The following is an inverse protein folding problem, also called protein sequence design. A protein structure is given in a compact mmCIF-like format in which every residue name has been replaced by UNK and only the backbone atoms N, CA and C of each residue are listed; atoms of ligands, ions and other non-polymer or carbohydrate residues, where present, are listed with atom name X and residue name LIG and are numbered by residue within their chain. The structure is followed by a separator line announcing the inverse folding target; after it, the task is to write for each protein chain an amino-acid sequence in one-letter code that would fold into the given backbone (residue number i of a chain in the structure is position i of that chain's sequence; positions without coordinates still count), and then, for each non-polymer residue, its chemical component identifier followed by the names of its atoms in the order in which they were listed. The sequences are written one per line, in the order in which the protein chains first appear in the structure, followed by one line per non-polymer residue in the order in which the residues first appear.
data_IF_417761124744
#
_entry.id   IF_417761124744
#
_cell.length_a   1.000
_cell.length_b   1.000
_cell.length_c   1.000
_cell.angle_alpha   90.00
_cell.angle_beta   90.00
_cell.angle_gamma   90.00
#
_symmetry.space_group_name_H-M   'P 1'
#
loop_
_entity.id
_entity.type
_entity.pdbx_description
1 polymer ?
#
# COMPACT_ATOMS: atom_id res chain seq x y z
N UNK A 1 -5.03 13.69 -21.24
CA UNK A 1 -5.49 13.63 -22.68
C UNK A 1 -6.34 11.94 -22.23
N UNK A 2 -7.83 11.62 -22.55
CA UNK A 2 -7.85 10.41 -22.63
C UNK A 2 -8.47 9.33 -24.40
N UNK A 3 -8.14 8.52 -24.51
CA UNK A 3 -8.75 8.36 -25.86
C UNK A 3 -9.07 7.16 -25.60
N UNK A 4 -10.75 7.01 -26.24
CA UNK A 4 -11.54 6.60 -26.19
C UNK A 4 -12.34 5.58 -27.28
N UNK A 5 -13.02 4.46 -27.50
CA UNK A 5 -13.61 4.04 -28.50
C UNK A 5 -15.35 4.65 -28.30
N UNK A 6 -15.61 4.75 -29.42
CA UNK A 6 -16.92 5.64 -29.73
C UNK A 6 -17.48 4.90 -30.89
N UNK A 7 -19.19 4.58 -30.44
CA UNK A 7 -19.62 4.08 -31.62
C UNK A 7 -19.97 5.47 -32.90
N UNK A 8 -19.90 4.77 -34.16
CA UNK A 8 -20.25 6.35 -34.77
C UNK A 8 -21.56 6.63 -35.41
N UNK A 9 -22.37 7.34 -34.55
CA UNK A 9 -23.68 7.28 -34.10
C UNK A 9 -23.86 7.70 -35.42
N UNK A 10 -23.47 8.26 -36.46
CA UNK A 10 -24.23 8.59 -38.30
C UNK A 10 -24.84 7.27 -38.68
N UNK A 11 -24.06 5.72 -38.45
CA UNK A 11 -24.16 4.71 -39.02
C UNK A 11 -24.89 3.63 -38.11
N UNK A 12 -24.99 4.13 -36.84
CA UNK A 12 -25.79 3.37 -35.86
C UNK A 12 -25.73 1.94 -35.15
N UNK A 13 -26.20 1.33 -34.88
CA UNK A 13 -25.81 -0.14 -34.41
C UNK A 13 -26.84 -0.91 -35.39
N UNK A 14 -26.64 -1.76 -36.11
CA UNK A 14 -27.29 -2.47 -36.53
C UNK A 14 -27.14 -4.03 -36.69
N UNK A 15 -28.56 -4.31 -36.62
CA UNK A 15 -28.70 -6.09 -36.14
C UNK A 15 -28.03 -7.13 -37.87
N UNK A 16 -27.25 -7.88 -37.56
CA UNK A 16 -26.34 -8.61 -38.16
C UNK A 16 -27.81 -9.06 -39.09
N UNK A 17 -27.92 -9.04 -40.42
CA UNK A 17 -29.20 -9.53 -41.15
C UNK A 17 -28.75 -11.06 -41.35
N UNK A 18 -27.35 -11.34 -41.14
CA UNK A 18 -27.24 -12.98 -41.80
C UNK A 18 -27.47 -14.06 -40.92
N UNK A 19 -27.34 -13.42 -39.62
CA UNK A 19 -27.80 -14.19 -38.07
C UNK A 19 -28.54 -13.53 -37.18
N UNK A 20 -29.53 -12.54 -38.08
CA UNK A 20 -30.05 -12.59 -37.76
C UNK A 20 -30.20 -11.99 -36.00
N UNK A 21 -29.00 -11.12 -35.76
CA UNK A 21 -28.83 -10.88 -34.17
C UNK A 21 -28.27 -11.75 -33.34
N UNK A 22 -28.00 -13.14 -33.81
CA UNK A 22 -27.73 -14.38 -32.38
C UNK A 22 -26.32 -14.26 -32.80
N UNK A 23 -25.58 -13.76 -33.42
CA UNK A 23 -24.06 -14.09 -33.52
C UNK A 23 -23.68 -15.64 -33.40
N UNK A 24 -24.35 -16.23 -33.87
CA UNK A 24 -24.14 -17.78 -34.57
C UNK A 24 -24.88 -18.24 -35.47
N UNK A 25 -24.52 -19.38 -36.55
CA UNK A 25 -25.36 -19.71 -37.75
C UNK A 25 -25.05 -21.15 -37.64
N UNK A 26 -26.26 -21.84 -37.44
CA UNK A 26 -26.47 -23.25 -37.63
C UNK A 26 -25.77 -23.77 -39.38
N UNK A 27 -24.62 -24.44 -38.96
CA UNK A 27 -24.01 -24.96 -40.32
C UNK A 27 -24.88 -26.92 -40.15
N UNK A 28 -25.50 -27.40 -41.17
CA UNK A 28 -25.66 -28.97 -41.21
C UNK A 28 -24.73 -29.37 -42.30
N UNK A 29 -23.97 -30.25 -41.81
CA UNK A 29 -23.06 -31.38 -41.91
C UNK A 29 -23.84 -32.68 -42.15
N UNK A 30 -23.65 -33.58 -43.53
CA UNK A 30 -24.75 -34.27 -43.54
C UNK A 30 -23.19 -35.14 -43.82
N UNK A 31 -23.49 -36.58 -43.10
CA UNK A 31 -22.51 -37.68 -42.63
C UNK A 31 -23.21 -39.05 -42.96
N UNK A 32 -24.03 -39.32 -44.92
CA UNK A 32 -24.65 -40.33 -45.06
C UNK A 32 -25.92 -39.96 -44.51
N UNK A 33 -26.28 -41.13 -43.79
CA UNK A 33 -27.68 -41.32 -42.79
C UNK A 33 -27.81 -40.04 -41.91
N UNK A 34 -26.81 -39.65 -41.64
CA UNK A 34 -26.75 -39.10 -40.24
C UNK A 34 -26.68 -37.11 -40.48
N UNK A 35 -27.67 -36.70 -39.76
CA UNK A 35 -27.47 -35.16 -39.88
C UNK A 35 -26.95 -34.85 -38.88
N UNK A 36 -25.64 -33.83 -38.78
CA UNK A 36 -24.94 -33.19 -37.95
C UNK A 36 -25.39 -31.46 -37.45
N UNK A 37 -26.06 -30.74 -36.70
CA UNK A 37 -26.38 -29.36 -36.42
C UNK A 37 -24.96 -29.05 -35.66
N UNK A 38 -23.87 -28.19 -36.55
CA UNK A 38 -22.70 -27.50 -35.69
C UNK A 38 -23.05 -26.15 -35.52
N UNK A 39 -22.99 -25.52 -34.18
CA UNK A 39 -23.19 -24.19 -34.09
C UNK A 39 -21.96 -23.15 -34.70
N UNK A 40 -21.98 -22.52 -35.76
CA UNK A 40 -20.71 -21.57 -36.22
C UNK A 40 -20.63 -20.02 -35.88
N UNK A 41 -19.44 -19.70 -35.67
CA UNK A 41 -19.81 -18.29 -35.09
C UNK A 41 -19.85 -17.68 -36.61
N UNK A 42 -20.85 -16.92 -36.14
CA UNK A 42 -21.34 -16.03 -37.14
C UNK A 42 -20.48 -15.00 -38.26
N UNK A 43 -19.81 -15.37 -39.57
CA UNK A 43 -18.04 -14.50 -40.10
C UNK A 43 -18.89 -12.93 -40.21
N UNK A 44 -19.56 -12.70 -40.75
CA UNK A 44 -20.13 -11.28 -40.83
C UNK A 44 -19.66 -10.11 -39.66
N UNK A 45 -20.49 -10.82 -38.79
CA UNK A 45 -20.53 -10.17 -37.02
C UNK A 45 -19.39 -10.62 -35.98
N UNK A 46 -18.98 -11.34 -36.20
CA UNK A 46 -17.74 -12.02 -35.67
C UNK A 46 -18.22 -12.74 -34.10
N UNK A 47 -19.54 -13.20 -33.84
CA UNK A 47 -20.26 -13.47 -32.60
C UNK A 47 -20.67 -12.42 -31.99
N UNK A 48 -21.24 -10.95 -32.72
CA UNK A 48 -21.42 -10.12 -31.34
C UNK A 48 -22.83 -9.60 -31.86
N UNK A 49 -23.22 -10.32 -33.00
CA UNK A 49 -25.25 -10.59 -33.10
C UNK A 49 -25.14 -8.87 -33.53
N UNK A 50 -24.54 -7.91 -33.75
CA UNK A 50 -24.63 -6.28 -33.90
C UNK A 50 -23.87 -5.78 -35.11
N UNK A 51 -23.73 -5.52 -35.86
CA UNK A 51 -22.97 -5.00 -37.31
C UNK A 51 -22.68 -2.94 -36.86
N UNK A 52 -21.20 -3.02 -36.14
CA UNK A 52 -21.36 -1.07 -36.19
C UNK A 52 -19.67 -0.83 -36.58
N UNK A 53 -19.50 0.53 -36.56
CA UNK A 53 -18.21 0.92 -36.43
C UNK A 53 -17.64 1.85 -35.51
N UNK A 54 -16.43 1.22 -35.03
CA UNK A 54 -16.16 2.01 -33.57
C UNK A 54 -15.26 3.13 -34.32
N UNK A 55 -14.94 4.09 -34.22
CA UNK A 55 -13.90 5.31 -34.21
C UNK A 55 -13.53 5.35 -32.58
N UNK A 56 -11.81 5.99 -32.70
CA UNK A 56 -11.22 6.20 -32.12
C UNK A 56 -11.12 8.20 -31.29
N UNK A 57 -12.01 8.19 -30.46
CA UNK A 57 -11.85 9.33 -30.19
C UNK A 57 -11.11 10.34 -29.22
N UNK A 58 -10.30 11.11 -29.20
CA UNK A 58 -9.93 11.48 -28.27
C UNK A 58 -10.18 12.52 -27.40
N UNK A 59 -10.32 13.09 -26.03
CA UNK A 59 -10.95 13.72 -25.33
C UNK A 59 -9.73 14.24 -24.40
N UNK A 60 -10.66 15.81 -23.85
CA UNK A 60 -9.60 16.08 -22.51
C UNK A 60 -10.28 16.61 -21.66
N UNK A 61 -9.98 15.69 -20.57
CA UNK A 61 -10.69 15.90 -19.75
C UNK A 61 -9.95 16.68 -18.46
N UNK A 62 -10.61 17.73 -18.08
CA UNK A 62 -10.22 18.85 -16.82
C UNK A 62 -10.23 17.76 -15.39
N UNK A 63 -9.50 17.40 -14.55
CA UNK A 63 -9.70 17.19 -13.40
C UNK A 63 -9.22 18.07 -12.04
N UNK A 64 -10.14 18.59 -11.79
CA UNK A 64 -10.28 19.08 -10.34
C UNK A 64 -9.97 18.47 -9.22
N UNK A 65 -8.80 19.02 -8.62
CA UNK A 65 -8.51 17.95 -7.07
C UNK A 65 -9.07 18.62 -6.24
N UNK A 66 -9.79 18.66 -5.38
CA UNK A 66 -10.01 19.41 -4.41
C UNK A 66 -9.40 19.75 -3.14
N UNK A 67 -8.86 20.64 -2.23
CA UNK A 67 -7.75 20.62 -1.30
C UNK A 67 -8.00 20.30 -0.46
N UNK A 68 -6.67 19.40 0.30
CA UNK A 68 -7.16 18.19 1.32
C UNK A 68 -7.62 17.03 0.51
N UNK A 69 -7.45 16.72 -0.52
CA UNK A 69 -7.55 15.04 -1.18
C UNK A 69 -6.34 14.65 -0.74
N UNK A 70 -6.76 13.55 0.13
CA UNK A 70 -6.03 12.42 0.87
C UNK A 70 -5.89 11.57 -0.61
N UNK A 71 -4.44 11.03 -0.15
CA UNK A 71 -4.14 9.84 -1.12
C UNK A 71 -5.08 8.38 -1.10
N UNK A 72 -5.47 8.03 -2.37
CA UNK A 72 -5.54 6.86 -3.06
C UNK A 72 -6.83 7.90 -3.35
N UNK A 73 -7.47 9.06 -2.96
CA UNK A 73 -8.76 9.63 -3.20
C UNK A 73 -8.88 9.12 -4.62
N UNK A 74 -10.60 9.16 -4.89
CA UNK A 74 -11.18 8.81 -6.47
C UNK A 74 -11.80 9.99 -6.79
N UNK A 75 -11.63 10.22 -7.92
CA UNK A 75 -12.33 11.32 -9.07
C UNK A 75 -13.32 9.88 -9.89
N UNK A 76 -14.12 10.24 -10.52
CA UNK A 76 -14.91 9.33 -11.30
C UNK A 76 -15.89 10.64 -12.35
N UNK A 77 -15.33 10.28 -13.55
CA UNK A 77 -16.16 10.35 -14.50
C UNK A 77 -17.24 9.88 -15.25
N UNK A 78 -18.49 9.92 -15.35
CA UNK A 78 -19.86 9.04 -15.73
C UNK A 78 -19.58 9.14 -17.26
N UNK A 79 -19.66 8.07 -17.77
CA UNK A 79 -19.70 7.70 -19.26
C UNK A 79 -18.34 7.94 -19.85
N UNK A 80 -17.61 7.90 -19.69
CA UNK A 80 -16.42 8.33 -20.21
C UNK A 80 -15.64 7.02 -20.68
N UNK A 81 -15.78 5.95 -20.66
CA UNK A 81 -15.13 4.97 -21.16
C UNK A 81 -15.36 4.31 -22.03
N UNK A 82 -15.12 2.86 -23.07
CA UNK A 82 -15.04 2.55 -23.91
C UNK A 82 -16.89 2.16 -24.32
N UNK A 83 -17.30 3.17 -25.20
CA UNK A 83 -18.64 2.43 -25.67
C UNK A 83 -18.84 1.02 -26.30
N UNK A 84 -19.91 0.50 -25.63
CA UNK A 84 -19.95 -1.16 -26.22
C UNK A 84 -22.02 -0.78 -26.95
N UNK A 85 -22.15 -1.55 -28.05
CA UNK A 85 -22.69 -1.51 -28.63
C UNK A 85 -24.69 -2.11 -27.94
N UNK A 86 -24.79 -2.70 -26.92
CA UNK A 86 -25.48 -3.22 -26.08
C UNK A 86 -25.58 -2.41 -24.65
N UNK A 87 -25.01 -1.51 -24.67
CA UNK A 87 -25.06 -0.61 -23.55
C UNK A 87 -24.80 0.58 -23.40
N UNK A 88 -24.59 1.63 -22.00
CA UNK A 88 -23.91 2.30 -21.92
C UNK A 88 -22.62 2.81 -21.65
N UNK A 89 -21.56 4.10 -21.91
CA UNK A 89 -20.52 3.83 -21.74
C UNK A 89 -20.33 3.48 -19.94
N UNK A 90 -19.38 2.69 -19.93
CA UNK A 90 -18.43 2.80 -18.46
C UNK A 90 -17.87 4.50 -17.67
N UNK A 91 -17.63 4.05 -16.73
CA UNK A 91 -17.02 5.28 -15.82
C UNK A 91 -15.33 4.86 -16.29
N UNK A 92 -14.99 6.41 -15.67
CA UNK A 92 -13.25 6.56 -15.97
C UNK A 92 -13.04 7.04 -14.25
N UNK A 93 -12.20 6.22 -13.43
CA UNK A 93 -12.12 6.78 -11.91
C UNK A 93 -10.75 6.94 -12.32
N UNK A 94 -10.46 7.96 -11.96
CA UNK A 94 -8.92 8.77 -11.64
C UNK A 94 -8.47 8.36 -9.88
N UNK A 95 -7.50 7.80 -9.48
CA UNK A 95 -6.92 7.85 -8.42
C UNK A 95 -6.09 8.74 -7.66
N UNK A 96 -6.55 9.46 -7.55
CA UNK A 96 -5.03 10.32 -7.01
C UNK A 96 -3.78 9.69 -6.09
N UNK A 97 -2.45 9.69 -6.59
CA UNK A 97 -1.29 9.28 -5.99
C UNK A 97 -0.45 10.05 -5.58
N UNK A 98 -0.09 10.19 -4.42
CA UNK A 98 0.49 10.96 -3.68
C UNK A 98 1.95 10.92 -3.76
N UNK A 99 2.89 12.25 -4.01
CA UNK A 99 4.35 12.74 -4.34
C UNK A 99 4.94 12.91 -3.42
N UNK A 100 5.72 11.47 -2.84
CA UNK A 100 7.02 11.78 -2.14
C UNK A 100 7.60 13.80 -2.29
N UNK A 101 7.76 14.16 -1.03
CA UNK A 101 8.15 15.23 -0.97
C UNK A 101 9.54 14.91 0.04
N UNK A 102 10.61 15.71 -0.72
CA UNK A 102 11.62 16.36 -0.06
C UNK A 102 12.16 16.14 1.55
N UNK A 103 11.08 17.12 2.36
CA UNK A 103 11.31 17.41 3.52
C UNK A 103 9.80 16.96 4.43
N UNK A 104 8.87 16.97 3.62
CA UNK A 104 7.56 16.71 4.05
C UNK A 104 7.71 15.48 4.19
N UNK A 105 6.51 14.61 4.97
CA UNK A 105 5.35 13.43 5.35
C UNK A 105 4.53 13.67 5.64
N UNK A 106 2.98 13.44 4.89
CA UNK A 106 1.95 13.82 5.14
C UNK A 106 1.45 12.61 5.87
N UNK A 107 0.79 12.34 7.11
CA UNK A 107 -0.15 11.41 7.86
C UNK A 107 -1.82 12.08 7.88
N UNK A 108 -2.55 11.92 7.11
CA UNK A 108 -4.18 12.15 7.18
C UNK A 108 -3.83 13.40 7.17
N UNK A 109 -4.40 14.84 7.25
CA UNK A 109 -4.35 16.04 7.69
C UNK A 109 -3.07 16.38 8.00
N UNK A 110 -1.99 16.15 8.93
CA UNK A 110 -0.93 16.71 9.37
C UNK A 110 0.36 16.33 8.69
N UNK A 111 1.10 17.21 8.55
CA UNK A 111 2.80 17.14 7.94
C UNK A 111 3.31 17.59 8.74
N UNK A 112 4.56 16.32 8.25
CA UNK A 112 5.64 16.37 9.41
C UNK A 112 7.07 16.30 8.78
N UNK A 113 7.66 16.91 9.47
CA UNK A 113 8.92 17.08 9.21
C UNK A 113 10.10 16.24 10.16
N UNK A 114 10.83 15.72 9.57
CA UNK A 114 12.17 14.96 10.21
C UNK A 114 13.95 15.88 10.09
N UNK A 115 13.94 16.25 11.24
CA UNK A 115 15.16 17.01 11.87
C UNK A 115 15.86 16.49 12.33
N UNK A 116 17.39 16.42 12.18
CA UNK A 116 18.53 15.97 12.98
C UNK A 116 18.95 17.52 13.61
N UNK A 117 19.02 17.58 15.22
CA UNK A 117 19.36 18.86 15.69
C UNK A 117 20.45 18.02 16.78
N UNK A 118 21.34 19.09 17.59
CA UNK A 118 22.38 18.75 17.96
C UNK A 118 21.94 18.97 19.58
N UNK A 119 22.54 18.18 20.65
CA UNK A 119 22.61 17.94 21.82
C UNK A 119 22.11 19.25 22.44
N UNK A 120 23.20 20.17 21.76
CA UNK A 120 23.00 21.55 22.79
C UNK A 120 22.08 22.48 22.24
N UNK A 121 21.58 22.16 21.13
CA UNK A 121 19.95 22.84 20.92
C UNK A 121 18.84 22.50 21.25
N UNK A 122 18.88 20.88 21.82
CA UNK A 122 17.94 19.99 21.97
C UNK A 122 17.77 20.75 23.76
N UNK A 123 18.43 20.89 24.31
CA UNK A 123 18.92 21.47 25.60
C UNK A 123 18.78 22.72 25.93
N UNK A 124 19.45 23.85 25.10
CA UNK A 124 19.57 25.13 25.33
C UNK A 124 18.38 25.97 24.11
N UNK A 125 17.58 25.45 23.69
CA UNK A 125 16.34 25.63 22.54
C UNK A 125 17.19 26.00 21.66
N UNK A 126 16.20 25.91 20.21
CA UNK A 126 16.77 26.16 18.85
C UNK A 126 15.70 27.08 18.52
N UNK A 127 16.10 27.58 17.65
CA UNK A 127 15.26 28.89 16.41
C UNK A 127 15.72 28.05 15.12
N UNK A 128 14.38 27.43 14.25
CA UNK A 128 14.85 27.06 13.21
C UNK A 128 13.68 27.57 11.51
N UNK A 129 14.22 27.89 10.43
CA UNK A 129 13.60 28.53 9.82
C UNK A 129 12.81 27.06 8.57
N UNK A 130 11.80 27.20 8.41
CA UNK A 130 11.15 26.14 7.88
C UNK A 130 10.57 26.72 6.74
N UNK A 131 10.64 26.03 5.41
CA UNK A 131 9.87 26.78 4.13
C UNK A 131 8.72 25.78 4.12
N UNK A 132 7.60 26.52 4.29
CA UNK A 132 5.89 25.99 4.37
C UNK A 132 5.41 25.45 2.49
N UNK A 133 4.80 24.41 2.66
CA UNK A 133 4.35 24.31 0.85
C UNK A 133 3.24 25.17 0.33
N UNK A 134 3.46 26.74 1.24
CA UNK A 134 2.87 27.95 0.53
C UNK A 134 3.35 29.28 0.64
N UNK A 135 4.90 28.93 0.10
CA UNK A 135 6.09 29.61 0.52
C UNK A 135 6.46 30.24 1.22
N UNK A 136 5.68 30.24 2.57
CA UNK A 136 5.80 31.16 3.56
C UNK A 136 6.91 30.63 4.62
N UNK A 137 7.68 31.44 5.39
CA UNK A 137 8.55 30.71 5.89
C UNK A 137 8.07 31.26 7.40
N UNK A 138 8.20 29.74 8.17
CA UNK A 138 8.10 29.42 9.31
C UNK A 138 8.93 29.43 10.55
N UNK A 139 9.25 30.16 11.70
CA UNK A 139 10.26 30.46 12.14
C UNK A 139 9.58 29.37 13.36
N UNK A 140 9.93 28.18 13.70
CA UNK A 140 9.90 27.28 14.70
C UNK A 140 10.86 27.35 16.14
N UNK A 141 10.02 28.09 16.81
CA UNK A 141 11.54 28.45 18.63
C UNK A 141 11.20 27.38 19.42
N UNK A 142 12.28 26.91 20.31
CA UNK A 142 11.99 26.48 21.46
C UNK A 142 12.62 27.59 22.65
N UNK A 143 11.73 27.46 23.58
CA UNK A 143 12.39 28.36 24.48
C UNK A 143 13.55 27.72 25.12
N UNK A 144 14.98 28.26 25.66
CA UNK A 144 16.00 27.92 26.59
C UNK A 144 15.66 27.36 27.79
N UNK A 145 15.38 26.19 28.18
CA UNK A 145 14.89 25.57 29.11
C UNK A 145 13.70 24.31 29.27
N UNK A 146 13.16 24.71 27.94
CA UNK A 146 11.84 23.97 27.37
C UNK A 146 12.43 22.37 27.30
N UNK A 147 12.54 21.84 28.05
CA UNK A 147 12.94 20.20 27.33
C UNK A 147 11.83 19.82 27.07
N UNK A 148 12.27 19.43 25.63
CA UNK A 148 11.26 18.73 24.23
C UNK A 148 11.30 17.34 24.86
N UNK A 149 10.44 16.73 25.08
CA UNK A 149 10.18 15.19 25.83
C UNK A 149 9.89 14.43 24.76
N UNK A 150 10.82 13.61 24.41
CA UNK A 150 11.50 12.36 23.87
C UNK A 150 9.18 11.59 23.83
N UNK A 151 9.15 11.37 22.39
CA UNK A 151 7.66 10.58 22.33
C UNK A 151 7.65 9.55 21.37
N UNK A 152 7.04 8.57 22.32
CA UNK A 152 6.90 7.40 22.69
C UNK A 152 6.26 6.78 21.01
N UNK A 153 5.78 7.86 20.90
CA UNK A 153 4.71 7.04 19.49
C UNK A 153 5.27 7.70 18.27
N UNK A 154 5.75 6.71 16.88
CA UNK A 154 5.72 7.38 16.04
C UNK A 154 4.53 7.12 14.75
N UNK A 155 4.23 8.09 13.88
CA UNK A 155 3.28 8.25 13.29
C UNK A 155 3.23 7.58 12.34
N UNK A 156 4.53 7.34 11.71
CA UNK A 156 4.35 6.38 9.93
C UNK A 156 5.33 5.31 10.53
N UNK A 157 4.96 4.65 12.00
CA UNK A 157 5.16 2.91 12.06
C UNK A 157 3.96 2.44 11.56
N UNK A 158 3.64 1.92 10.25
CA UNK A 158 2.65 0.88 10.07
C UNK A 158 2.75 -0.13 11.16
N UNK A 159 1.61 -0.82 11.85
CA UNK A 159 1.57 -1.83 12.59
C UNK A 159 2.26 -2.81 12.73
N UNK A 160 3.65 -2.88 13.31
CA UNK A 160 4.87 -4.06 12.85
C UNK A 160 4.97 -4.66 12.06
N UNK A 161 5.73 -4.79 11.47
CA UNK A 161 6.67 -5.97 11.06
C UNK A 161 8.15 -6.03 12.15
N UNK A 162 8.18 -6.70 13.06
CA UNK A 162 8.79 -6.25 13.58
C UNK A 162 10.27 -6.82 13.24
N UNK A 163 11.38 -6.10 13.00
CA UNK A 163 12.63 -6.06 12.63
C UNK A 163 13.42 -7.23 13.41
N UNK A 164 13.85 -8.50 12.98
CA UNK A 164 14.67 -9.35 13.22
C UNK A 164 15.94 -9.41 12.89
N UNK A 165 17.16 -9.50 13.73
CA UNK A 165 18.74 -9.53 13.02
C UNK A 165 18.63 -11.02 13.04
N UNK A 166 19.72 -11.64 12.44
CA UNK A 166 20.08 -13.22 12.07
C UNK A 166 21.42 -13.25 12.60
N UNK A 167 21.81 -13.65 13.60
CA UNK A 167 23.41 -14.59 14.18
C UNK A 167 23.88 -15.67 13.55
N UNK A 168 24.69 -15.86 12.74
CA UNK A 168 25.11 -17.36 12.50
C UNK A 168 25.85 -17.78 13.62
N UNK A 169 25.89 -19.04 13.78
CA UNK A 169 26.63 -20.11 14.48
C UNK A 169 26.35 -19.80 15.89
N UNK A 170 24.98 -19.20 16.39
CA UNK A 170 24.89 -18.98 17.27
C UNK A 170 23.42 -19.36 17.64
N UNK A 171 23.66 -20.12 19.44
CA UNK A 171 22.22 -20.34 20.44
C UNK A 171 22.18 -19.40 21.40
N UNK A 172 21.13 -19.50 22.00
CA UNK A 172 20.20 -19.15 23.77
C UNK A 172 20.27 -20.40 24.54
N UNK A 173 20.87 -20.99 24.61
CA UNK A 173 20.53 -22.65 25.56
C UNK A 173 19.72 -22.18 26.79
N UNK A 174 20.18 -21.36 27.37
CA UNK A 174 20.05 -21.03 28.91
C UNK A 174 18.91 -20.17 28.87
N UNK A 175 18.15 -19.51 27.75
CA UNK A 175 16.88 -19.11 27.60
C UNK A 175 15.86 -19.82 28.06
N UNK A 176 14.89 -19.82 28.34
CA UNK A 176 13.01 -20.49 28.59
C UNK A 176 12.12 -20.77 27.11
N UNK A 177 12.21 -22.22 26.86
CA UNK A 177 11.93 -22.24 25.60
C UNK A 177 10.12 -22.06 25.88
N UNK A 178 9.26 -21.62 24.75
CA UNK A 178 7.98 -21.19 24.59
C UNK A 178 7.37 -22.13 23.61
N UNK A 179 7.97 -22.34 23.08
CA UNK A 179 7.47 -23.19 21.33
C UNK A 179 8.23 -23.77 20.53
N UNK A 180 8.00 -24.93 20.25
CA UNK A 180 8.76 -25.85 19.15
C UNK A 180 8.41 -25.92 18.30
N UNK A 181 8.67 -25.57 16.51
CA UNK A 181 8.01 -26.03 15.08
C UNK A 181 8.85 -26.78 14.55
N UNK A 182 8.55 -27.66 13.77
CA UNK A 182 9.73 -28.61 12.55
C UNK A 182 9.32 -27.61 11.29
N UNK A 183 9.67 -26.65 11.43
CA UNK A 183 10.07 -25.65 10.08
C UNK A 183 11.53 -24.78 10.41
N UNK A 184 11.26 -24.10 9.66
CA UNK A 184 12.84 -23.86 9.47
C UNK A 184 12.62 -22.47 7.78
N UNK A 185 11.21 -22.59 7.81
CA UNK A 185 10.78 -21.09 7.04
C UNK A 185 10.43 -20.63 7.54
N UNK A 186 11.78 -19.00 7.65
CA UNK A 186 11.37 -17.44 8.15
C UNK A 186 10.51 -16.92 8.00
N UNK A 187 9.97 -16.82 6.92
CA UNK A 187 8.33 -16.45 6.69
C UNK A 187 7.18 -16.52 7.75
N UNK A 188 7.28 -18.23 7.54
CA UNK A 188 6.08 -18.47 8.63
C UNK A 188 6.40 -18.51 10.23
N UNK A 189 7.86 -18.55 10.55
CA UNK A 189 8.14 -18.40 11.73
C UNK A 189 7.96 -16.90 12.48
N UNK A 190 8.81 -15.72 11.91
CA UNK A 190 8.12 -14.33 11.63
C UNK A 190 6.57 -14.45 11.86
N UNK A 191 5.81 -14.73 11.17
CA UNK A 191 4.34 -14.51 10.91
C UNK A 191 3.99 -15.53 12.56
N UNK A 192 4.22 -16.56 12.67
CA UNK A 192 3.66 -16.91 14.07
C UNK A 192 3.76 -15.89 15.14
N UNK A 193 5.02 -15.34 15.21
CA UNK A 193 5.18 -14.30 16.02
C UNK A 193 4.79 -12.73 16.29
N UNK A 194 4.57 -12.66 14.84
CA UNK A 194 3.92 -10.75 14.68
C UNK A 194 2.44 -11.07 14.65
N UNK A 195 1.63 -11.86 14.04
CA UNK A 195 0.37 -11.86 13.67
C UNK A 195 -0.20 -13.46 14.20
N UNK A 196 0.57 -14.46 14.80
CA UNK A 196 0.20 -15.81 15.03
C UNK A 196 -0.35 -16.25 16.22
N UNK A 197 0.09 -17.37 16.65
CA UNK A 197 -0.18 -18.25 17.62
C UNK A 197 0.67 -18.17 18.94
N UNK A 198 2.07 -17.06 18.59
CA UNK A 198 2.99 -16.99 19.71
C UNK A 198 2.78 -14.64 19.79
N UNK A 199 1.83 -14.20 19.23
CA UNK A 199 1.36 -12.73 19.62
C UNK A 199 1.20 -12.39 21.15
N UNK A 200 1.93 -12.00 22.00
CA UNK A 200 1.54 -11.85 23.26
C UNK A 200 2.28 -12.57 23.52
N UNK A 201 2.59 -13.67 23.50
CA UNK A 201 3.79 -14.30 24.54
C UNK A 201 4.88 -13.66 25.21
N UNK A 202 5.36 -12.95 24.87
CA UNK A 202 6.68 -12.12 24.90
C UNK A 202 8.23 -12.76 24.35
N UNK A 203 8.01 -13.46 23.12
CA UNK A 203 9.01 -14.27 22.47
C UNK A 203 9.71 -13.46 22.16
N UNK A 204 11.38 -13.11 22.06
CA UNK A 204 12.23 -12.30 22.00
C UNK A 204 13.32 -12.66 21.13
N UNK A 205 13.23 -13.93 21.06
CA UNK A 205 14.56 -14.78 19.88
C UNK A 205 14.11 -16.15 19.79
N UNK A 206 14.45 -16.64 18.68
CA UNK A 206 14.50 -17.89 17.86
C UNK A 206 15.43 -18.61 17.17
N UNK A 207 15.54 -20.14 17.31
CA UNK A 207 16.77 -20.45 17.20
C UNK A 207 16.26 -21.70 15.98
N UNK A 208 17.07 -21.73 14.95
CA UNK A 208 16.93 -22.27 13.70
C UNK A 208 17.60 -23.61 14.11
N UNK A 209 17.59 -25.20 13.88
CA UNK A 209 18.78 -26.14 13.72
C UNK A 209 18.05 -27.13 13.68
N UNK A 210 18.45 -27.69 12.50
CA UNK A 210 18.27 -29.30 11.95
C UNK A 210 16.64 -29.46 11.79
N UNK A 211 16.13 -28.59 10.65
CA UNK A 211 14.63 -29.02 10.70
C UNK A 211 13.88 -28.25 11.55
N UNK A 212 14.30 -27.79 12.59
CA UNK A 212 13.55 -27.61 13.72
C UNK A 212 13.65 -25.56 14.10
N UNK A 213 12.58 -25.45 14.55
CA UNK A 213 12.81 -23.57 15.31
C UNK A 213 12.21 -24.06 16.30
N UNK A 214 13.18 -23.16 17.26
CA UNK A 214 12.71 -23.39 18.90
C UNK A 214 12.94 -21.62 19.20
N UNK A 215 11.31 -21.49 19.69
CA UNK A 215 10.75 -19.87 19.80
C UNK A 215 11.18 -19.70 21.93
N UNK A 216 12.03 -18.84 21.99
CA UNK A 216 12.92 -18.46 23.30
C UNK A 216 11.83 -17.30 23.63
N UNK A 217 11.41 -17.37 25.48
CA UNK A 217 10.71 -16.28 25.46
C UNK A 217 11.85 -15.27 26.42
N UNK A 218 11.66 -13.96 26.25
CA UNK A 218 13.43 -12.89 26.52
C UNK A 218 12.69 -11.94 25.78
N UNK A 219 13.79 -11.09 26.77
CA UNK A 219 13.57 -9.81 26.14
C UNK A 219 14.65 -9.48 25.02
N UNK A 220 14.99 -8.36 24.49
CA UNK A 220 16.34 -8.37 23.64
C UNK A 220 17.73 -8.52 24.13
N UNK A 221 17.34 -7.46 25.23
CA UNK A 221 18.95 -7.70 26.21
C UNK A 221 19.23 -8.92 26.94
N UNK A 222 18.62 -9.98 27.40
CA UNK A 222 18.61 -10.87 27.40
C UNK A 222 19.10 -11.63 26.23
N UNK A 223 18.66 -11.91 25.23
CA UNK A 223 18.81 -12.63 24.15
C UNK A 223 20.33 -12.64 23.83
N UNK A 224 20.66 -11.16 23.52
CA UNK A 224 22.04 -10.83 23.09
C UNK A 224 22.97 -10.88 24.35
N UNK A 225 22.58 -11.24 25.45
CA UNK A 225 23.74 -10.76 26.25
C UNK A 225 24.05 -13.13 26.63
N UNK A 226 23.00 -13.58 26.44
CA UNK A 226 22.91 -14.80 26.54
C UNK A 226 23.13 -15.72 25.73
N UNK A 227 23.79 -14.93 23.58
CA UNK A 227 24.28 -15.94 23.00
C UNK A 227 25.68 -16.39 23.12
N UNK A 228 25.40 -18.09 22.95
CA UNK A 228 26.63 -18.47 22.65
C UNK A 228 26.87 -19.48 21.94
N UNK A 229 28.14 -19.51 20.99
CA UNK A 229 28.71 -20.51 19.73
C UNK A 229 28.13 -22.01 19.85
N UNK A 230 27.21 -21.70 18.54
CA UNK A 230 26.66 -23.18 18.59
C UNK A 230 26.48 -23.39 16.66
N UNK A 231 27.64 -24.25 16.23
CA UNK A 231 27.60 -24.28 15.06
C UNK A 231 26.82 -25.19 14.17
N UNK A 232 26.48 -24.53 12.98
CA UNK A 232 24.87 -25.19 12.39
C UNK A 232 23.67 -24.36 12.96
N UNK A 233 23.56 -23.57 14.10
CA UNK A 233 22.77 -22.83 14.29
C UNK A 233 22.72 -21.15 13.54
N UNK A 234 21.51 -20.85 13.42
CA UNK A 234 20.70 -19.46 12.82
C UNK A 234 19.72 -19.07 14.19
N UNK A 235 20.11 -18.38 14.84
CA UNK A 235 19.42 -17.00 15.95
C UNK A 235 19.38 -15.80 15.31
N UNK A 236 17.62 -15.78 15.20
CA UNK A 236 17.05 -14.72 15.19
C UNK A 236 16.80 -13.56 16.49
N UNK A 237 16.87 -12.60 16.16
CA UNK A 237 16.63 -11.64 17.78
C UNK A 237 15.69 -10.51 17.35
N UNK A 238 14.57 -10.31 18.33
CA UNK A 238 13.76 -9.06 17.72
C UNK A 238 14.75 -8.11 17.92
N UNK A 239 15.09 -7.08 16.77
CA UNK A 239 15.28 -6.12 16.86
C UNK A 239 15.04 -5.01 17.77
N UNK A 240 15.42 -4.09 18.78
CA UNK A 240 14.88 -3.58 20.05
C UNK A 240 14.04 -2.73 19.55
N UNK A 241 12.19 -2.64 19.58
CA UNK A 241 11.87 -1.92 18.98
C UNK A 241 11.60 0.11 19.86
N UNK A 242 12.36 -0.12 20.74
CA UNK A 242 12.12 0.71 21.94
C UNK A 242 13.61 1.97 21.28
N UNK A 243 14.96 0.88 20.87
CA UNK A 243 16.06 1.77 21.06
C UNK A 243 16.16 3.17 20.40
N UNK A 244 15.23 3.15 19.60
CA UNK A 244 15.34 4.97 18.40
C UNK A 244 13.84 5.65 19.00
N UNK A 245 12.64 5.30 20.14
CA UNK A 245 11.63 5.52 20.60
C UNK A 245 12.28 7.13 21.95
N UNK A 246 13.67 6.95 22.22
CA UNK A 246 13.87 8.01 22.91
C UNK A 246 14.27 8.72 22.37
N UNK A 247 15.20 8.95 21.36
CA UNK A 247 15.56 10.09 20.36
C UNK A 247 15.13 10.93 19.52
N UNK A 248 13.57 10.33 19.37
CA UNK A 248 12.17 11.20 19.09
C UNK A 248 11.82 12.41 19.69
N UNK A 249 11.87 13.52 19.32
CA UNK A 249 11.00 14.87 19.92
C UNK A 249 10.27 15.22 18.67
N UNK A 250 9.12 15.63 18.97
CA UNK A 250 7.99 16.46 18.47
C UNK A 250 7.54 17.41 19.01
N UNK A 251 7.23 18.69 18.00
CA UNK A 251 6.89 19.99 18.48
C UNK A 251 5.77 20.07 17.42
N UNK A 252 4.67 20.26 17.75
CA UNK A 252 3.63 20.51 16.80
C UNK A 252 3.43 22.52 16.61
N UNK A 253 3.02 23.09 15.55
CA UNK A 253 2.69 24.09 15.57
C UNK A 253 1.23 24.30 15.11
N UNK A 254 0.48 24.87 16.09
CA UNK A 254 -0.92 25.02 15.65
C UNK A 254 -1.38 25.66 14.60
N UNK A 255 -2.67 25.34 13.81
CA UNK A 255 -2.61 26.23 12.86
C UNK A 255 -2.16 26.29 11.65
N UNK A 256 -1.26 25.48 11.16
CA UNK A 256 -0.38 25.34 9.76
C UNK A 256 -0.59 24.02 9.70
N UNK A 257 -1.71 23.32 9.65
CA UNK A 257 -2.20 21.98 8.69
C UNK A 257 -2.40 22.21 7.43
N UNK A 258 -3.01 20.93 6.69
CA UNK A 258 -3.14 20.84 5.74
C UNK A 258 -4.86 21.10 5.97
N UNK A 259 -5.57 21.88 4.46
CA UNK A 259 -6.82 21.98 4.52
C UNK A 259 -7.18 20.70 4.12
N UNK A 260 -8.79 20.54 5.14
CA UNK A 260 -9.33 19.11 5.07
C UNK A 260 -10.38 19.42 3.67
N UNK A 261 -10.92 17.84 3.11
CA UNK A 261 -11.37 17.84 1.93
C UNK A 261 -12.98 18.00 2.61
N UNK A 262 -13.15 18.11 3.39
CA UNK A 262 -14.93 18.48 4.17
C UNK A 262 -15.28 19.70 4.61
N UNK A 263 -14.18 21.07 5.30
CA UNK A 263 -14.21 21.99 5.20
C UNK A 263 -12.39 22.93 5.17
N UNK A 264 -12.84 23.53 3.74
CA UNK A 264 -11.89 23.98 3.27
C UNK A 264 -11.63 25.96 3.57
N UNK A 265 -12.06 25.93 5.07
CA UNK A 265 -11.47 27.43 6.00
C UNK A 265 -12.10 26.96 7.76
N UNK A 266 -11.88 26.21 8.01
CA UNK A 266 -11.89 26.41 9.52
C UNK A 266 -10.32 26.34 9.75
N UNK A 267 -9.51 27.63 9.79
CA UNK A 267 -8.22 27.61 10.09
C UNK A 267 -8.24 27.29 11.83
#
# INVERSE_FOLDING_TARGET
RLTRKVIDKQRGVERCAECGGQGVKIQTIRMGPMIQQVQKVCDTCSGQGTIYRQNKAQETLEVHIPKGAPDQHKINFSEKADEIPDGEAGDVVFVLQEQSHADFKRKGDDLYIERTISLGEALCGFSMQVKHLDDRILIIKSKPGEVLKPVPYDPFVEDEKTAWTMFEDFDCPSLENAAVAETEDIKVCKKAVDSGQLRGKGIGCFVQKGGRTVFKQCTYAQAFETKVASKGSKLYIISDPEADKEKRMMKAVEGEGLPRLKSPFEH
#
